data_IF_103958614177
#
_entry.id   IF_103958614177
#
_cell.length_a   1.000
_cell.length_b   1.000
_cell.length_c   1.000
_cell.angle_alpha   90.00
_cell.angle_beta   90.00
_cell.angle_gamma   90.00
#
_symmetry.space_group_name_H-M   'P 1'
#
loop_
_entity.id
_entity.type
_entity.pdbx_description
1 polymer ?
#
# COMPACT_ATOMS: atom_id res chain seq x y z
N UNK A 1 19.89 9.28 -1.49
CA UNK A 1 19.24 9.66 -0.55
C UNK A 1 17.82 10.11 -0.49
N UNK A 2 17.09 9.52 -0.17
CA UNK A 2 15.65 10.21 0.07
C UNK A 2 15.66 11.38 0.82
N UNK A 3 15.00 12.29 0.77
CA UNK A 3 14.54 13.62 1.76
C UNK A 3 13.12 13.39 2.04
N UNK A 4 12.90 12.55 2.95
CA UNK A 4 11.12 12.94 3.60
C UNK A 4 10.95 14.38 3.93
N UNK A 5 9.98 14.49 3.38
CA UNK A 5 9.23 15.99 3.78
C UNK A 5 9.17 16.12 5.37
N UNK A 6 8.67 17.29 5.75
CA UNK A 6 8.97 17.91 7.31
C UNK A 6 7.67 17.57 8.06
N UNK A 7 6.46 17.20 7.39
CA UNK A 7 5.20 16.68 8.00
C UNK A 7 4.53 15.52 7.72
N UNK A 8 4.09 14.55 8.51
CA UNK A 8 3.39 13.89 8.50
C UNK A 8 2.00 13.31 8.38
N UNK A 9 1.02 13.12 7.80
CA UNK A 9 -0.06 12.59 7.60
C UNK A 9 -0.51 11.63 8.46
N UNK A 10 -1.00 11.78 9.53
CA UNK A 10 -1.18 10.37 10.60
C UNK A 10 -2.86 10.12 10.02
N UNK A 11 -3.32 8.82 10.05
CA UNK A 11 -4.40 8.13 9.84
C UNK A 11 -4.75 8.36 11.47
N UNK A 12 -5.75 8.78 11.74
CA UNK A 12 -6.59 8.27 13.19
C UNK A 12 -7.21 7.37 13.44
N UNK A 13 -7.89 7.07 11.99
CA UNK A 13 -9.41 6.08 11.98
C UNK A 13 -8.96 4.92 11.00
N UNK A 14 -8.06 4.23 10.62
CA UNK A 14 -7.72 3.27 9.78
C UNK A 14 -9.06 2.61 9.53
N UNK A 15 -9.72 2.42 9.88
CA UNK A 15 -10.91 1.08 9.09
C UNK A 15 -11.71 2.36 8.63
N UNK A 16 -12.46 3.82 9.11
CA UNK A 16 -13.08 4.46 8.23
C UNK A 16 -12.13 5.02 6.95
N UNK A 17 -11.08 5.22 7.13
CA UNK A 17 -10.02 5.40 5.89
C UNK A 17 -10.15 4.27 5.21
N UNK A 18 -9.98 2.82 5.37
CA UNK A 18 -10.10 2.26 4.32
C UNK A 18 -11.52 1.70 3.90
N UNK A 19 -12.30 1.69 4.48
CA UNK A 19 -13.72 2.28 4.28
C UNK A 19 -13.97 2.91 2.98
N UNK A 20 -13.53 4.22 3.28
CA UNK A 20 -13.80 5.23 2.08
C UNK A 20 -13.28 5.06 1.33
N UNK A 21 -12.09 4.23 1.12
CA UNK A 21 -11.14 4.14 -0.25
C UNK A 21 -12.07 2.85 -0.97
N UNK A 22 -12.15 1.60 0.03
CA UNK A 22 -13.50 0.01 -0.74
C UNK A 22 -14.70 0.82 -1.30
N UNK A 23 -15.24 2.03 -0.64
CA UNK A 23 -16.35 2.28 -0.87
C UNK A 23 -16.09 3.17 -2.87
N UNK A 24 -15.12 4.06 -2.83
CA UNK A 24 -14.96 4.80 -3.98
C UNK A 24 -14.48 3.55 -4.52
N UNK A 25 -13.48 2.73 -4.66
CA UNK A 25 -13.09 2.25 -5.58
C UNK A 25 -14.40 1.46 -6.07
N UNK A 26 -15.65 0.94 -5.25
CA UNK A 26 -16.62 0.15 -5.69
C UNK A 26 -17.61 0.61 -6.12
N UNK A 27 -17.79 2.25 -6.15
CA UNK A 27 -18.69 3.09 -6.86
C UNK A 27 -18.24 3.04 -8.54
N UNK A 28 -16.64 3.19 -8.48
CA UNK A 28 -15.98 3.73 -9.50
C UNK A 28 -16.12 2.43 -10.46
N UNK A 29 -16.02 1.37 -9.97
CA UNK A 29 -16.55 -0.37 -10.66
C UNK A 29 -14.97 -0.51 -10.57
N UNK A 30 -13.99 -0.43 -9.69
CA UNK A 30 -12.80 -1.32 -9.74
C UNK A 30 -12.52 -2.30 -9.00
N UNK A 31 -12.11 -3.24 -8.91
CA UNK A 31 -11.70 -4.74 -8.19
C UNK A 31 -10.40 -4.27 -7.68
N UNK A 32 -10.48 -4.35 -6.20
CA UNK A 32 -9.29 -3.39 -5.37
C UNK A 32 -9.03 -4.76 -4.23
N UNK A 33 -7.89 -4.83 -4.12
CA UNK A 33 -7.58 -5.89 -3.21
C UNK A 33 -6.48 -4.64 -1.98
N UNK A 34 -6.51 -5.17 -0.80
CA UNK A 34 -5.79 -4.72 0.13
C UNK A 34 -4.99 -5.49 1.03
N UNK A 35 -3.92 -5.27 1.73
CA UNK A 35 -3.26 -5.86 2.73
C UNK A 35 -1.79 -5.21 3.33
N UNK A 36 -1.40 -5.70 4.16
CA UNK A 36 0.47 -5.27 4.77
C UNK A 36 1.00 -6.03 3.56
N UNK A 37 2.23 -5.60 3.45
CA UNK A 37 3.16 -6.47 2.38
C UNK A 37 3.81 -7.14 3.29
N UNK A 38 4.17 -8.64 2.29
CA UNK A 38 4.58 -9.70 3.36
C UNK A 38 6.23 -9.58 3.04
N UNK A 39 7.38 -9.64 4.24
CA UNK A 39 8.13 -9.87 3.89
C UNK A 39 9.00 -11.41 3.79
N UNK A 40 9.62 -11.55 3.06
CA UNK A 40 10.54 -13.01 2.56
C UNK A 40 11.80 -12.55 3.24
N UNK A 41 12.36 -13.70 3.38
CA UNK A 41 13.47 -14.06 3.68
C UNK A 41 14.92 -14.80 3.05
N UNK A 42 14.28 -15.09 2.31
CA UNK A 42 14.93 -16.51 1.21
C UNK A 42 15.90 -15.76 0.01
N UNK A 43 17.20 -15.68 0.66
CA UNK A 43 18.28 -15.14 -0.25
C UNK A 43 18.97 -16.47 -1.51
N UNK A 44 18.11 -17.24 -1.69
CA UNK A 44 18.65 -18.48 -2.57
C UNK A 44 17.63 -17.52 -3.91
N UNK A 45 16.66 -16.49 -3.70
CA UNK A 45 15.58 -15.96 -4.35
C UNK A 45 16.23 -14.69 -5.12
N UNK A 46 17.53 -15.04 -5.85
CA UNK A 46 18.05 -13.98 -6.57
C UNK A 46 16.88 -13.47 -8.22
N UNK A 47 16.26 -14.59 -8.57
CA UNK A 47 15.47 -14.81 -10.18
C UNK A 47 14.18 -13.91 -9.92
N UNK A 48 13.55 -13.06 -10.52
CA UNK A 48 11.79 -13.16 -10.36
C UNK A 48 11.37 -14.24 -10.93
N UNK A 49 11.80 -15.32 -11.73
CA UNK A 49 11.06 -17.02 -11.92
C UNK A 49 10.78 -17.74 -10.86
N UNK A 50 11.89 -17.43 -10.01
CA UNK A 50 11.96 -18.48 -8.55
C UNK A 50 10.72 -17.59 -7.69
N UNK A 51 10.48 -16.21 -7.69
CA UNK A 51 9.08 -15.79 -7.12
C UNK A 51 7.91 -16.27 -7.82
N UNK A 52 7.79 -16.44 -9.11
CA UNK A 52 6.83 -17.08 -9.74
C UNK A 52 6.38 -18.46 -9.79
N UNK A 53 7.43 -19.00 -9.16
CA UNK A 53 7.26 -20.63 -8.79
C UNK A 53 6.47 -21.02 -7.54
N UNK A 54 7.06 -20.08 -6.37
CA UNK A 54 6.46 -20.51 -5.63
C UNK A 54 5.10 -19.52 -5.22
N UNK A 55 4.44 -18.89 -6.29
CA UNK A 55 3.03 -18.10 -6.60
C UNK A 55 2.14 -18.62 -7.58
N UNK A 56 2.53 -19.99 -7.92
CA UNK A 56 1.55 -20.96 -8.82
C UNK A 56 0.47 -20.88 -8.02
N UNK A 57 0.16 -20.81 -6.97
CA UNK A 57 -1.00 -20.89 -6.12
C UNK A 57 -2.18 -19.87 -5.96
N UNK A 58 -1.45 -18.70 -5.47
CA UNK A 58 -2.21 -17.55 -5.70
C UNK A 58 -1.52 -16.12 -6.28
N UNK A 59 -1.92 -15.90 -7.27
CA UNK A 59 -1.72 -14.42 -8.28
C UNK A 59 -1.45 -13.09 -7.89
N UNK A 60 -2.30 -13.12 -6.71
CA UNK A 60 -2.71 -11.90 -5.89
C UNK A 60 -1.59 -11.42 -5.29
N UNK A 61 -0.89 -12.51 -4.53
CA UNK A 61 0.26 -12.12 -3.98
C UNK A 61 1.56 -11.05 -4.21
N UNK A 62 1.63 -11.09 -5.25
CA UNK A 62 3.00 -10.61 -5.73
C UNK A 62 2.84 -9.16 -5.76
N UNK A 63 2.05 -8.43 -5.60
CA UNK A 63 1.58 -6.79 -5.82
C UNK A 63 1.70 -6.68 -4.29
N UNK A 64 1.73 -7.72 -3.64
CA UNK A 64 2.25 -7.37 -1.27
C UNK A 64 3.29 -8.40 -0.93
N UNK A 65 4.30 -8.58 -2.04
CA UNK A 65 5.52 -9.17 -1.51
C UNK A 65 6.79 -8.23 -1.49
N UNK A 66 7.93 -8.50 -0.66
CA UNK A 66 8.87 -7.54 -1.10
C UNK A 66 9.86 -8.22 0.04
N UNK A 67 11.65 -8.04 -0.38
CA UNK A 67 12.92 -8.93 -0.16
C UNK A 67 13.05 -8.09 1.38
N UNK A 68 12.70 -8.88 2.46
CA UNK A 68 13.17 -8.22 3.78
C UNK A 68 14.77 -7.49 3.76
N UNK A 69 15.68 -8.33 2.87
CA UNK A 69 17.16 -7.82 3.26
C UNK A 69 17.23 -6.25 2.93
N UNK A 70 16.36 -5.80 1.50
CA UNK A 70 16.81 -4.82 1.09
C UNK A 70 15.13 -3.76 1.53
N UNK A 71 14.05 -4.02 2.15
CA UNK A 71 13.40 -3.25 2.39
C UNK A 71 12.84 -3.35 4.32
N UNK A 72 13.51 -3.61 4.89
CA UNK A 72 12.83 -4.24 6.17
C UNK A 72 12.13 -2.94 7.12
N UNK A 73 12.99 -1.74 6.51
CA UNK A 73 12.96 -0.65 7.22
C UNK A 73 11.49 0.10 6.93
N UNK A 74 10.82 -0.37 5.73
CA UNK A 74 9.66 0.31 4.72
C UNK A 74 8.19 -0.26 6.01
N UNK A 75 6.90 0.11 6.47
CA UNK A 75 6.26 -0.61 6.81
C UNK A 75 5.01 -0.27 5.81
N UNK A 76 4.28 -1.11 5.29
CA UNK A 76 3.81 -0.81 3.80
C UNK A 76 2.32 -1.48 4.31
N UNK A 77 1.21 -0.73 3.75
CA UNK A 77 -0.22 -1.13 3.52
C UNK A 77 0.15 -0.81 2.54
N UNK A 78 -0.82 -1.65 1.41
CA UNK A 78 -1.20 -1.61 -0.16
C UNK A 78 -2.65 -1.48 -0.48
N UNK A 79 -2.93 -1.01 -1.19
CA UNK A 79 -4.20 -0.79 -2.22
C UNK A 79 -3.39 -0.89 -3.87
N UNK A 80 -4.12 -2.46 -4.23
CA UNK A 80 -4.15 -2.69 -5.25
C UNK A 80 -5.19 -3.08 -6.34
N UNK A 81 -5.15 -1.96 -7.48
CA UNK A 81 -6.48 -2.01 -7.85
C UNK A 81 -6.10 -3.17 -9.85
N UNK A 82 -7.27 -3.28 -10.04
CA UNK A 82 -7.22 -4.60 -11.41
C UNK A 82 -7.77 -3.64 -12.15
N UNK A 83 -7.23 -2.65 -12.99
CA UNK A 83 -7.88 -2.09 -14.22
C UNK A 83 -7.71 -2.66 -15.66
N UNK A 84 -8.66 -3.67 -16.05
CA UNK A 84 -8.89 -4.61 -17.39
C UNK A 84 -8.67 -3.26 -18.57
N UNK A 85 -8.62 -2.09 -17.97
CA UNK A 85 -9.07 -1.11 -19.39
C UNK A 85 -7.73 -0.55 -19.28
N UNK A 86 -6.69 -0.91 -20.66
CA UNK A 86 -5.43 -0.59 -20.85
C UNK A 86 -5.59 0.82 -21.38
N UNK A 87 -6.53 1.69 -21.99
CA UNK A 87 -6.50 2.97 -22.50
C UNK A 87 -6.44 4.14 -21.29
N UNK A 88 -6.77 3.20 -19.94
CA UNK A 88 -6.86 4.74 -19.14
C UNK A 88 -5.49 5.28 -18.14
N UNK A 89 -5.04 6.71 -18.51
CA UNK A 89 -3.64 7.06 -18.13
C UNK A 89 -4.01 7.30 -16.51
N UNK A 90 -4.75 7.92 -15.96
CA UNK A 90 -4.85 7.83 -14.65
C UNK A 90 -5.91 7.06 -13.96
N UNK A 91 -6.01 6.45 -12.48
CA UNK A 91 -7.11 6.35 -12.07
C UNK A 91 -7.34 7.49 -10.59
N UNK A 92 -8.83 7.58 -10.87
CA UNK A 92 -9.24 8.84 -9.60
C UNK A 92 -10.33 8.29 -8.74
N UNK A 93 -10.43 8.83 -7.49
CA UNK A 93 -11.80 8.50 -7.26
C UNK A 93 -12.28 9.31 -5.74
N UNK A 94 -13.28 9.61 -5.59
CA UNK A 94 -13.22 10.89 -4.47
C UNK A 94 -13.63 9.79 -3.25
N UNK A 95 -13.48 9.94 -2.18
CA UNK A 95 -13.01 9.55 -0.65
C UNK A 95 -13.26 10.52 0.56
N UNK A 96 -13.61 11.63 -0.12
CA UNK A 96 -14.02 12.69 0.72
C UNK A 96 -12.79 13.35 1.92
N UNK A 97 -13.44 14.24 2.44
CA UNK A 97 -12.36 15.26 3.09
C UNK A 97 -11.71 14.29 4.44
N UNK A 98 -10.48 13.99 4.93
CA UNK A 98 -9.87 13.72 5.70
C UNK A 98 -9.95 14.10 6.70
N UNK A 99 -9.48 15.68 7.43
CA UNK A 99 -9.84 16.42 8.62
C UNK A 99 -10.28 15.96 9.74
N UNK A 100 -11.49 14.96 9.22
CA UNK A 100 -12.12 14.01 10.57
C UNK A 100 -11.46 12.70 10.85
N UNK A 101 -10.13 12.47 10.37
CA UNK A 101 -10.09 11.10 10.48
C UNK A 101 -8.42 11.12 10.02
N UNK A 102 -8.01 12.18 9.93
CA UNK A 102 -6.00 12.58 9.98
C UNK A 102 -5.47 13.54 10.66
N UNK A 103 -4.79 13.68 11.19
CA UNK A 103 -4.21 15.11 11.99
C UNK A 103 -2.21 15.13 11.03
N UNK A 104 -1.86 16.25 10.56
CA UNK A 104 -1.13 16.93 10.68
C UNK A 104 0.03 16.72 11.50
N UNK A 105 1.20 16.09 11.48
CA UNK A 105 1.99 16.75 12.59
C UNK A 105 3.21 16.83 11.89
N UNK A 106 4.61 17.09 12.38
CA UNK A 106 5.67 17.59 12.21
C UNK A 106 6.68 15.82 12.25
N UNK A 107 7.42 16.19 11.28
CA UNK A 107 8.38 14.47 11.25
C UNK A 107 8.70 14.27 12.44
N UNK A 108 9.39 15.64 13.54
CA UNK A 108 9.89 15.48 15.03
C UNK A 108 9.06 15.18 16.11
N UNK A 109 7.87 15.23 15.64
CA UNK A 109 7.11 15.03 16.95
C UNK A 109 6.47 13.62 16.40
N UNK A 110 6.18 12.95 15.10
CA UNK A 110 5.97 11.48 15.04
C UNK A 110 6.78 10.79 15.11
N UNK A 111 8.23 11.17 15.18
CA UNK A 111 8.99 10.14 15.39
C UNK A 111 9.05 10.12 17.11
N UNK A 112 8.70 11.05 18.08
CA UNK A 112 8.34 10.93 19.47
C UNK A 112 7.24 9.52 19.75
N UNK A 113 6.58 9.76 18.92
CA UNK A 113 5.29 8.44 19.19
C UNK A 113 5.26 7.00 18.52
N UNK A 114 6.63 6.61 18.12
CA UNK A 114 7.12 5.39 17.45
C UNK A 114 7.92 4.90 18.39
#
# INVERSE_FOLDING_TARGET
MFEFGEYVVKIEDELEFDKRIKNGAKENKYQLYSRDVLYYRDESIKDEMKIMDLMTNSLDDLSFIKRKEIFSYQNEYRYLIVDELEERKNIRFEIGDLKDLATIMSKSEFLKTL
#
